data_IF_296883372840
#
_entry.id   IF_296883372840
#
_cell.length_a   1.000
_cell.length_b   1.000
_cell.length_c   1.000
_cell.angle_alpha   90.00
_cell.angle_beta   90.00
_cell.angle_gamma   90.00
#
_symmetry.space_group_name_H-M   'P 1'
#
loop_
_entity.id
_entity.type
_entity.pdbx_description
1 polymer ?
#
# COMPACT_ATOMS: atom_id res chain seq x y z
N UNK A 1 -2.39 -20.90 15.11
CA UNK A 1 -3.37 -19.93 14.84
C UNK A 1 -4.56 -20.04 13.60
N UNK A 2 -5.35 -19.27 14.08
CA UNK A 2 -6.36 -19.10 12.81
C UNK A 2 -6.71 -17.72 12.68
N UNK A 3 -6.41 -17.49 11.64
CA UNK A 3 -6.63 -15.54 10.70
C UNK A 3 -7.47 -15.80 9.51
N UNK A 4 -8.40 -14.77 9.36
CA UNK A 4 -8.94 -14.36 8.55
C UNK A 4 -8.39 -12.61 7.89
N UNK A 5 -7.68 -12.92 6.59
CA UNK A 5 -7.19 -11.73 6.26
C UNK A 5 -8.92 -10.51 4.96
N UNK A 6 -9.13 -9.36 5.04
CA UNK A 6 -9.61 -9.05 4.43
C UNK A 6 -9.32 -7.69 3.89
N UNK A 7 -9.79 -8.01 2.47
CA UNK A 7 -8.72 -6.93 1.64
C UNK A 7 -7.57 -7.14 1.20
N UNK A 8 -7.50 -8.40 1.08
CA UNK A 8 -6.22 -8.86 1.30
C UNK A 8 -5.04 -8.28 0.62
N UNK A 9 -5.74 -7.64 -0.80
CA UNK A 9 -4.86 -7.40 -1.98
C UNK A 9 -3.63 -8.53 -2.79
N UNK A 10 -3.24 -8.30 -2.69
CA UNK A 10 -1.68 -9.26 -3.44
C UNK A 10 -1.13 -10.23 -2.44
N UNK A 11 -1.60 -9.83 -0.91
CA UNK A 11 -1.13 -10.87 0.32
C UNK A 11 -0.40 -9.77 1.04
N UNK A 12 0.77 -8.51 0.61
CA UNK A 12 1.46 -7.87 1.47
C UNK A 12 1.40 -7.95 3.25
N UNK A 13 0.09 -8.08 3.80
CA UNK A 13 0.08 -7.96 5.24
C UNK A 13 -0.22 -9.42 5.42
N UNK A 14 -1.02 -10.27 4.79
CA UNK A 14 -0.57 -11.96 4.68
C UNK A 14 0.58 -12.44 5.12
N UNK A 15 1.71 -11.91 3.57
CA UNK A 15 2.64 -12.16 3.95
C UNK A 15 3.42 -12.41 5.55
N UNK A 16 3.68 -11.49 6.52
CA UNK A 16 4.15 -11.57 7.64
C UNK A 16 3.40 -12.67 8.44
N UNK A 17 2.17 -12.83 8.54
CA UNK A 17 1.35 -14.00 9.39
C UNK A 17 1.86 -15.64 8.17
N UNK A 18 2.26 -15.40 7.53
CA UNK A 18 2.53 -16.53 6.51
C UNK A 18 4.07 -17.07 6.09
N UNK A 19 4.42 -16.20 6.26
CA UNK A 19 6.68 -16.01 6.27
C UNK A 19 6.73 -15.52 7.68
N UNK A 20 7.69 -15.97 8.13
CA UNK A 20 8.96 -15.33 9.16
C UNK A 20 10.43 -15.41 8.61
N UNK A 21 11.05 -14.12 9.19
CA UNK A 21 12.59 -14.45 8.84
C UNK A 21 13.44 -15.30 9.58
N UNK A 22 13.95 -16.18 9.36
CA UNK A 22 14.69 -16.99 10.06
C UNK A 22 16.13 -17.18 9.20
N UNK A 23 17.25 -16.85 9.73
CA UNK A 23 18.59 -17.00 9.41
C UNK A 23 18.60 -16.77 7.79
N UNK A 24 18.19 -15.47 7.17
CA UNK A 24 18.31 -14.59 6.27
C UNK A 24 17.63 -15.28 5.20
N UNK A 25 16.20 -16.07 5.80
CA UNK A 25 15.57 -16.84 4.54
C UNK A 25 13.89 -16.43 5.47
N UNK A 26 12.75 -16.37 4.12
CA UNK A 26 11.48 -16.53 4.41
C UNK A 26 10.75 -17.35 4.50
N UNK A 27 11.03 -18.29 5.78
CA UNK A 27 10.73 -19.23 5.97
C UNK A 27 8.62 -19.48 5.99
N UNK A 28 8.11 -20.28 5.83
CA UNK A 28 6.77 -20.86 5.93
C UNK A 28 6.50 -20.68 7.41
N UNK A 29 5.59 -20.11 8.16
CA UNK A 29 5.09 -20.34 9.56
C UNK A 29 3.82 -21.53 9.47
N UNK A 30 4.48 -23.06 10.11
CA UNK A 30 3.71 -24.17 10.27
C UNK A 30 2.64 -24.13 11.05
N UNK A 31 2.73 -22.97 12.43
CA UNK A 31 1.29 -22.93 13.16
C UNK A 31 0.38 -22.17 12.72
N UNK A 32 0.51 -21.27 11.32
CA UNK A 32 -0.95 -20.59 11.26
C UNK A 32 -1.74 -21.06 10.03
N UNK A 33 -3.30 -21.20 10.03
CA UNK A 33 -4.07 -21.48 9.44
C UNK A 33 -4.85 -20.10 8.92
N UNK A 34 -4.51 -19.86 7.58
CA UNK A 34 -5.59 -18.74 7.06
C UNK A 34 -7.25 -19.86 7.02
N UNK A 35 -7.86 -19.05 7.60
CA UNK A 35 -9.21 -19.52 7.41
C UNK A 35 -10.24 -19.02 5.93
N UNK A 36 -10.39 -18.33 5.73
CA UNK A 36 -9.84 -17.20 4.16
C UNK A 36 -9.38 -16.19 3.93
N UNK A 37 -9.56 -15.77 3.02
CA UNK A 37 -8.89 -14.77 2.42
C UNK A 37 -10.03 -14.02 1.52
N UNK A 38 -10.44 -12.42 1.44
CA UNK A 38 -11.27 -11.97 0.48
C UNK A 38 -10.20 -10.75 0.11
N UNK A 39 -10.35 -10.58 -1.56
CA UNK A 39 -10.10 -9.82 -2.26
C UNK A 39 -11.22 -9.52 -3.51
N UNK A 40 -11.25 -8.19 -3.84
CA UNK A 40 -11.94 -7.51 -5.09
C UNK A 40 -11.54 -7.88 -6.57
N UNK A 41 -10.37 -7.39 -6.64
CA UNK A 41 -9.20 -7.48 -8.03
C UNK A 41 -9.34 -8.68 -8.22
N UNK A 42 -9.49 -9.57 -9.23
CA UNK A 42 -9.05 -10.64 -9.79
C UNK A 42 -7.82 -11.04 -10.08
N UNK A 43 -7.00 -10.21 -10.52
CA UNK A 43 -5.49 -10.02 -10.56
C UNK A 43 -5.10 -10.43 -9.28
N UNK A 44 -5.41 -9.36 -8.31
CA UNK A 44 -4.72 -9.75 -6.95
C UNK A 44 -4.75 -11.01 -6.21
N UNK A 45 -6.01 -11.56 -7.09
CA UNK A 45 -6.59 -13.19 -6.28
C UNK A 45 -5.35 -13.74 -6.94
N UNK A 46 -5.49 -13.74 -7.86
CA UNK A 46 -4.89 -14.50 -8.46
C UNK A 46 -3.05 -14.28 -8.34
N UNK A 47 -2.54 -13.10 -8.34
CA UNK A 47 -1.34 -12.98 -7.10
C UNK A 47 -1.06 -13.61 -5.56
N UNK A 48 -2.21 -13.91 -5.03
CA UNK A 48 -2.18 -14.16 -3.71
C UNK A 48 -2.43 -15.65 -3.48
N UNK A 49 -3.31 -16.39 -4.60
CA UNK A 49 -2.78 -17.74 -4.84
C UNK A 49 -1.45 -18.50 -5.16
N UNK A 50 -0.81 -17.95 -6.26
CA UNK A 50 0.42 -18.14 -6.63
C UNK A 50 1.18 -18.25 -6.04
N UNK A 51 1.25 -17.16 -4.74
CA UNK A 51 2.05 -17.22 -3.66
C UNK A 51 1.79 -17.96 -2.35
N UNK A 52 0.54 -17.81 -2.17
CA UNK A 52 0.01 -18.26 -1.00
C UNK A 52 -0.35 -19.90 -1.58
N UNK A 53 -1.01 -20.48 -2.30
CA UNK A 53 -1.45 -21.75 -2.29
C UNK A 53 -3.06 -21.55 -2.72
N UNK A 54 -3.24 -22.45 -3.28
CA UNK A 54 -4.85 -22.88 -3.24
C UNK A 54 -5.42 -23.27 -2.17
N UNK A 55 -4.57 -23.75 -1.40
CA UNK A 55 -5.29 -24.28 0.36
C UNK A 55 -5.92 -22.73 1.06
N UNK A 56 -5.63 -22.13 1.09
CA UNK A 56 -6.42 -20.94 1.60
C UNK A 56 -7.30 -20.71 0.61
N UNK A 57 -8.69 -21.13 1.81
CA UNK A 57 -9.94 -20.30 0.81
C UNK A 57 -10.51 -18.65 0.91
N UNK A 58 -10.00 -18.64 -0.84
CA UNK A 58 -9.45 -17.15 -1.16
C UNK A 58 -11.17 -16.75 -2.00
N UNK A 59 -11.55 -16.17 -1.66
CA UNK A 59 -13.33 -15.09 -1.79
C UNK A 59 -12.98 -14.12 -2.32
N UNK A 60 -13.10 -13.88 -4.50
CA UNK A 60 -13.19 -12.96 -5.02
C UNK A 60 -14.11 -12.63 -5.03
N UNK A 61 -14.24 -11.01 -4.84
CA UNK A 61 -15.66 -10.33 -5.21
C UNK A 61 -15.42 -9.40 -3.95
N UNK A 62 -16.64 -8.46 -3.85
CA UNK A 62 -17.46 -7.55 -2.83
C UNK A 62 -17.35 -8.33 -1.95
N UNK A 63 -16.82 -7.69 -0.67
CA UNK A 63 -17.10 -8.41 0.82
C UNK A 63 -18.32 -8.22 1.18
N UNK A 64 -19.28 -7.28 0.76
CA UNK A 64 -21.07 -7.13 0.75
C UNK A 64 -21.25 -8.49 0.58
N UNK A 65 -21.37 -9.45 -0.43
CA UNK A 65 -21.67 -10.38 -1.12
C UNK A 65 -21.23 -11.73 0.27
N UNK A 66 -20.24 -11.02 1.14
CA UNK A 66 -19.80 -12.56 2.12
C UNK A 66 -20.83 -12.05 3.22
N UNK A 67 -22.07 -13.27 2.87
CA UNK A 67 -23.47 -13.37 4.16
C UNK A 67 -22.68 -13.82 5.47
N UNK A 68 -23.32 -14.16 6.22
CA UNK A 68 -23.08 -14.51 7.76
C UNK A 68 -23.16 -16.48 7.30
N UNK A 69 -24.01 -16.82 6.73
CA UNK A 69 -23.81 -18.75 6.50
C UNK A 69 -22.91 -18.41 5.98
N UNK A 70 -22.00 -17.73 5.01
CA UNK A 70 -20.99 -18.48 4.51
C UNK A 70 -19.69 -18.23 5.05
N UNK A 71 -19.45 -17.57 5.84
CA UNK A 71 -19.01 -17.08 7.22
C UNK A 71 -19.07 -18.19 8.42
N UNK A 72 -20.05 -18.80 8.38
CA UNK A 72 -20.13 -20.06 9.18
C UNK A 72 -19.76 -21.38 8.46
N UNK A 73 -19.83 -21.47 7.18
CA UNK A 73 -19.61 -22.36 6.33
C UNK A 73 -18.40 -22.42 6.07
N UNK A 74 -16.98 -21.43 6.51
CA UNK A 74 -16.42 -21.23 6.09
C UNK A 74 -15.12 -21.60 7.49
N UNK A 75 -15.76 -21.08 8.46
CA UNK A 75 -15.14 -21.15 10.07
C UNK A 75 -15.13 -22.23 10.67
N UNK A 76 -16.61 -23.02 10.05
CA UNK A 76 -16.77 -24.59 10.58
C UNK A 76 -16.85 -24.58 11.86
N UNK A 77 -17.63 -23.54 13.08
CA UNK A 77 -17.54 -23.59 14.22
C UNK A 77 -15.94 -23.50 14.97
N UNK A 78 -15.08 -23.18 14.41
CA UNK A 78 -13.64 -23.25 15.31
C UNK A 78 -13.88 -21.74 15.14
N UNK A 79 -12.75 -21.30 16.40
CA UNK A 79 -12.74 -20.08 16.92
C UNK A 79 -11.71 -19.01 15.98
N UNK A 80 -11.69 -17.97 15.63
CA UNK A 80 -10.68 -16.99 14.79
C UNK A 80 -10.37 -16.10 16.06
N UNK A 81 -8.86 -16.29 16.07
CA UNK A 81 -7.32 -15.53 16.78
C UNK A 81 -7.17 -14.28 16.10
N UNK A 82 -7.29 -14.12 14.80
CA UNK A 82 -6.78 -12.46 14.35
C UNK A 82 -7.65 -12.40 13.02
N UNK A 83 -7.83 -11.45 12.78
CA UNK A 83 -8.50 -10.74 11.81
C UNK A 83 -7.66 -9.92 11.48
N UNK A 84 -6.65 -9.29 10.33
CA UNK A 84 -6.36 -8.79 9.73
C UNK A 84 -6.93 -8.13 8.37
N UNK A 85 -6.77 -7.02 8.43
CA UNK A 85 -7.09 -5.95 6.49
C UNK A 85 -6.78 -4.37 6.53
N UNK A 86 -6.81 -3.83 5.31
CA UNK A 86 -6.95 -2.60 5.39
C UNK A 86 -7.95 -2.30 4.11
N UNK A 87 -9.15 -2.53 4.91
CA UNK A 87 -10.00 -1.72 3.87
C UNK A 87 -9.85 -0.08 2.96
N UNK A 88 -10.16 -0.15 1.72
CA UNK A 88 -9.79 1.09 0.71
C UNK A 88 -10.14 2.07 1.32
N UNK A 89 -9.69 3.19 1.48
CA UNK A 89 -9.15 4.65 1.76
C UNK A 89 -9.02 5.73 0.77
N UNK A 90 -9.73 5.11 -0.15
CA UNK A 90 -9.16 6.23 -1.56
C UNK A 90 -9.88 7.37 -1.26
N UNK A 91 -10.94 7.77 -0.02
CA UNK A 91 -11.77 9.00 0.34
C UNK A 91 -10.72 9.44 1.38
N UNK A 92 -9.95 9.08 2.16
CA UNK A 92 -8.91 9.33 3.63
C UNK A 92 -8.01 9.72 2.83
N UNK A 93 -7.06 9.33 1.32
CA UNK A 93 -5.96 10.09 0.85
C UNK A 93 -6.07 11.40 0.57
N UNK A 94 -5.02 12.37 0.85
CA UNK A 94 -4.63 13.60 0.70
C UNK A 94 -4.43 14.05 -1.16
N UNK A 95 -4.74 12.94 -2.17
CA UNK A 95 -4.12 12.95 -3.54
C UNK A 95 -5.79 12.31 -3.77
N UNK A 96 -6.96 12.20 -3.11
CA UNK A 96 -7.41 11.46 -3.79
C UNK A 96 -8.65 13.03 -3.36
N UNK A 97 -9.61 12.97 -4.10
CA UNK A 97 -11.14 13.12 -3.83
C UNK A 97 -11.35 13.38 -2.50
N UNK A 98 -11.62 13.92 -1.43
CA UNK A 98 -11.86 13.45 0.12
C UNK A 98 -13.27 13.58 -0.52
N UNK A 99 -14.01 12.31 -0.80
CA UNK A 99 -15.38 12.30 -1.29
C UNK A 99 -15.96 11.01 -0.09
N UNK A 100 -16.90 11.25 0.75
CA UNK A 100 -17.29 10.07 1.43
C UNK A 100 -18.42 9.26 0.66
N UNK A 101 -17.91 8.84 0.13
CA UNK A 101 -18.28 7.52 -0.69
C UNK A 101 -18.99 6.45 -0.44
N UNK A 102 -19.59 5.36 -1.12
CA UNK A 102 -19.58 4.10 -0.37
C UNK A 102 -18.25 3.03 -0.20
N UNK A 103 -17.40 3.31 -1.24
CA UNK A 103 -15.86 2.66 -0.81
C UNK A 103 -15.51 3.47 0.72
N UNK A 104 -15.71 4.64 1.11
CA UNK A 104 -15.38 4.76 2.33
C UNK A 104 -15.92 4.45 3.84
N UNK A 105 -17.07 3.58 3.54
CA UNK A 105 -17.49 2.88 4.09
C UNK A 105 -17.55 1.38 4.36
N UNK A 106 -16.82 0.85 3.64
CA UNK A 106 -16.29 -0.66 3.34
C UNK A 106 -15.55 -1.20 4.92
N UNK A 107 -14.90 0.10 5.79
CA UNK A 107 -14.65 -0.19 6.92
C UNK A 107 -15.62 -1.12 7.80
N UNK A 108 -17.44 -0.80 7.59
CA UNK A 108 -18.07 -1.68 8.37
C UNK A 108 -18.19 -3.16 7.87
N UNK A 109 -18.15 -3.03 6.71
CA UNK A 109 -18.08 -4.88 6.30
C UNK A 109 -16.82 -5.03 7.41
N UNK A 110 -16.02 -4.62 7.68
CA UNK A 110 -14.31 -5.21 8.33
C UNK A 110 -15.17 -5.32 9.62
N UNK A 111 -16.10 -4.07 10.83
CA UNK A 111 -16.63 -3.99 11.79
C UNK A 111 -17.57 -5.74 11.68
N UNK A 112 -18.49 -5.71 10.72
CA UNK A 112 -19.39 -6.58 10.38
C UNK A 112 -18.92 -7.95 10.51
N UNK A 113 -17.93 -8.20 10.35
CA UNK A 113 -16.88 -9.40 10.11
C UNK A 113 -16.53 -9.80 11.62
N UNK A 114 -15.93 -8.80 11.77
CA UNK A 114 -15.24 -9.09 13.68
C UNK A 114 -16.56 -8.84 14.29
N UNK A 115 -17.62 -8.34 14.71
CA UNK A 115 -18.77 -8.86 15.06
C UNK A 115 -19.06 -10.30 15.25
N UNK A 116 -19.19 -10.68 14.38
CA UNK A 116 -19.54 -12.30 13.81
C UNK A 116 -18.35 -13.18 14.08
N UNK A 117 -17.44 -12.89 14.05
CA UNK A 117 -16.65 -14.11 14.78
C UNK A 117 -15.71 -13.64 15.84
N UNK A 118 -16.05 -12.61 16.04
CA UNK A 118 -15.71 -12.35 17.49
C UNK A 118 -13.70 -12.24 18.02
N UNK A 119 -12.81 -11.96 17.00
CA UNK A 119 -10.87 -13.22 17.29
C UNK A 119 -10.74 -12.26 18.36
N UNK A 120 -9.80 -12.65 18.83
CA UNK A 120 -9.06 -12.34 19.99
C UNK A 120 -8.63 -10.86 20.28
N UNK A 121 -7.85 -10.91 19.06
CA UNK A 121 -7.10 -9.68 18.17
C UNK A 121 -7.68 -9.27 17.27
N UNK A 122 -7.50 -7.85 16.76
CA UNK A 122 -7.65 -7.47 14.99
C UNK A 122 -6.40 -6.43 14.60
N UNK A 123 -5.85 -6.45 13.53
CA UNK A 123 -5.35 -5.73 12.99
C UNK A 123 -5.62 -5.02 11.81
N UNK A 124 -5.74 -3.84 12.14
CA UNK A 124 -7.00 -3.05 10.92
C UNK A 124 -5.83 -1.78 10.25
N UNK A 125 -5.32 -1.68 9.37
CA UNK A 125 -3.85 -0.86 8.55
C UNK A 125 -4.58 0.02 7.30
N UNK A 126 -3.83 1.43 7.57
CA UNK A 126 -4.74 2.58 6.51
C UNK A 126 -3.48 3.70 6.51
N UNK A 127 -3.83 3.85 5.39
CA UNK A 127 -3.33 5.38 5.25
C UNK A 127 -2.67 6.75 6.50
N UNK A 128 -2.37 7.26 6.41
CA UNK A 128 -1.88 8.32 7.25
C UNK A 128 -3.18 9.05 7.32
N UNK A 129 -3.92 9.58 6.10
CA UNK A 129 -5.29 10.49 6.12
C UNK A 129 -5.84 10.60 7.08
N UNK A 130 -6.43 9.06 7.19
CA UNK A 130 -7.20 8.73 8.39
C UNK A 130 -7.22 9.69 9.43
N UNK A 131 -6.25 10.01 10.24
CA UNK A 131 -5.87 10.73 11.31
C UNK A 131 -6.56 12.06 11.46
N UNK A 132 -6.75 12.65 10.39
CA UNK A 132 -7.07 13.94 10.31
C UNK A 132 -8.40 13.77 9.17
N UNK A 133 -8.88 12.84 8.97
CA UNK A 133 -10.36 12.73 8.42
C UNK A 133 -11.23 13.21 9.24
N UNK A 134 -12.45 14.27 8.45
CA UNK A 134 -13.30 14.21 9.60
C UNK A 134 -14.56 14.18 8.59
N UNK A 135 -15.90 13.66 8.75
CA UNK A 135 -16.97 13.36 8.60
C UNK A 135 -17.37 14.43 7.82
N UNK A 136 -18.38 14.58 6.79
CA UNK A 136 -18.44 15.49 5.86
C UNK A 136 -20.31 15.39 5.53
N UNK A 137 -20.59 16.34 6.21
CA UNK A 137 -21.90 17.26 5.85
C UNK A 137 -22.46 17.40 4.40
N UNK A 138 -23.17 17.03 3.85
CA UNK A 138 -23.11 17.97 2.49
C UNK A 138 -24.75 18.39 2.52
N UNK A 139 -24.62 19.71 2.30
CA UNK A 139 -26.00 20.39 1.97
C UNK A 139 -27.38 19.89 1.18
N UNK A 140 -28.55 19.08 1.25
CA UNK A 140 -29.28 18.91 0.96
C UNK A 140 -30.81 20.04 0.91
N UNK A 141 -31.02 19.60 -0.76
CA UNK A 141 -32.22 20.59 -1.06
C UNK A 141 -33.59 19.68 0.03
N UNK A 142 -34.73 20.22 -0.42
CA UNK A 142 -36.07 19.85 0.12
C UNK A 142 -36.82 18.91 0.05
N UNK A 143 -36.07 18.33 -1.38
CA UNK A 143 -36.38 16.77 -1.52
C UNK A 143 -35.32 15.45 -0.99
N UNK A 144 -34.01 16.16 -0.29
CA UNK A 144 -32.91 15.45 -0.02
C UNK A 144 -31.85 14.88 -1.11
N UNK A 145 -31.57 15.70 -1.97
CA UNK A 145 -30.47 15.25 -3.19
C UNK A 145 -29.39 16.42 -2.49
N UNK A 146 -28.22 16.11 -2.53
CA UNK A 146 -26.43 16.72 -2.31
C UNK A 146 -27.60 18.04 -3.35
N UNK A 147 -26.96 19.33 -2.49
CA UNK A 147 -26.84 20.47 -3.48
C UNK A 147 -25.33 20.79 -3.78
N UNK A 148 -25.28 20.87 -5.60
CA UNK A 148 -23.69 20.96 -5.67
C UNK A 148 -23.60 22.67 -6.26
N UNK A 149 -22.64 23.12 -5.97
CA UNK A 149 -21.51 24.51 -5.90
C UNK A 149 -20.95 24.69 -7.27
N UNK A 150 -21.01 25.31 -8.24
CA UNK A 150 -19.88 25.75 -9.51
C UNK A 150 -18.58 26.39 -8.62
N UNK A 151 -17.80 25.77 -8.97
CA UNK A 151 -16.23 25.82 -8.54
C UNK A 151 -15.37 26.30 -10.23
N UNK A 152 -14.65 27.48 -10.09
CA UNK A 152 -13.83 27.82 -11.14
C UNK A 152 -12.05 27.21 -10.70
N UNK A 153 -12.20 26.45 -11.39
CA UNK A 153 -10.57 25.22 -11.55
C UNK A 153 -9.69 26.50 -12.75
N UNK A 154 -8.77 27.30 -12.52
CA UNK A 154 -7.54 27.54 -13.66
C UNK A 154 -6.60 26.64 -13.52
N UNK A 155 -6.54 26.30 -14.79
CA UNK A 155 -5.16 25.55 -15.35
C UNK A 155 -4.67 26.32 -16.25
N UNK A 156 -3.61 27.34 -16.18
CA UNK A 156 -2.88 28.04 -16.91
C UNK A 156 -3.99 29.08 -17.51
N UNK A 157 -4.02 29.69 -18.58
CA UNK A 157 -5.21 30.80 -18.68
C UNK A 157 -6.47 29.90 -18.85
N UNK A 158 -6.85 28.41 -18.89
CA UNK A 158 -7.98 28.17 -19.04
C UNK A 158 -8.66 27.82 -17.76
N UNK A 159 -10.04 28.45 -17.50
CA UNK A 159 -11.13 28.42 -16.39
C UNK A 159 -11.94 27.35 -17.05
N UNK A 160 -11.74 26.22 -16.49
CA UNK A 160 -13.06 25.05 -16.42
C UNK A 160 -13.75 24.87 -14.86
N UNK A 161 -15.14 25.12 -15.55
CA UNK A 161 -16.22 25.38 -14.18
C UNK A 161 -16.76 23.73 -13.64
N UNK A 162 -16.27 23.55 -12.62
CA UNK A 162 -16.44 22.02 -11.90
C UNK A 162 -17.56 22.07 -11.21
N UNK A 163 -18.65 21.20 -10.53
CA UNK A 163 -19.78 21.24 -9.73
C UNK A 163 -18.71 20.18 -9.13
N UNK A 164 -19.44 20.83 -7.18
CA UNK A 164 -18.49 20.10 -6.01
C UNK A 164 -19.76 20.16 -5.25
N UNK A 165 -19.85 19.03 -4.85
CA UNK A 165 -21.15 19.10 -3.50
C UNK A 165 -20.21 20.12 -2.31
N UNK A 166 -21.58 20.93 -2.15
CA UNK A 166 -21.96 21.92 -1.46
C UNK A 166 -21.36 21.46 0.22
N UNK A 167 -20.85 21.57 1.30
CA UNK A 167 -19.90 20.89 2.40
C UNK A 167 -21.40 22.06 3.18
N UNK A 168 -22.28 21.56 4.00
CA UNK A 168 -22.92 21.68 5.03
C UNK A 168 -22.02 22.28 6.38
N UNK A 169 -20.78 20.95 6.89
CA UNK A 169 -20.58 21.16 7.89
C UNK A 169 -19.40 19.86 7.91
N UNK A 170 -18.23 20.25 8.93
CA UNK A 170 -17.41 18.79 9.23
C UNK A 170 -17.95 18.27 10.38
N UNK A 171 -17.70 16.94 10.62
CA UNK A 171 -18.47 16.25 12.09
C UNK A 171 -17.30 15.83 12.74
N UNK A 172 -17.12 14.79 13.17
CA UNK A 172 -16.10 14.48 14.15
C UNK A 172 -14.84 13.90 13.42
N UNK A 173 -13.75 13.35 14.00
CA UNK A 173 -12.74 12.76 13.02
C UNK A 173 -13.09 11.19 13.04
N UNK A 174 -12.50 11.14 11.72
CA UNK A 174 -13.51 9.24 11.42
C UNK A 174 -12.70 8.54 12.16
N UNK A 175 -11.35 8.82 12.69
CA UNK A 175 -10.61 7.70 13.82
C UNK A 175 -11.27 7.47 14.66
N UNK A 176 -11.74 8.41 15.86
CA UNK A 176 -12.30 8.87 16.96
C UNK A 176 -13.74 7.71 16.73
N UNK A 177 -14.48 7.96 16.00
CA UNK A 177 -15.69 7.20 15.39
C UNK A 177 -15.38 5.23 15.29
N UNK A 178 -14.55 5.31 14.34
CA UNK A 178 -13.53 4.11 14.03
C UNK A 178 -13.32 3.40 15.67
N UNK A 179 -12.61 4.19 16.31
CA UNK A 179 -12.72 3.75 18.31
C UNK A 179 -13.54 3.23 18.75
N UNK A 180 -14.36 4.39 18.88
CA UNK A 180 -15.51 4.07 19.53
C UNK A 180 -16.46 3.17 19.13
N UNK A 181 -16.68 2.98 17.76
CA UNK A 181 -17.24 1.59 17.50
C UNK A 181 -16.56 0.52 18.11
N UNK A 182 -15.36 0.16 17.74
CA UNK A 182 -14.50 -1.12 18.14
C UNK A 182 -14.28 -1.23 19.31
N UNK A 183 -14.82 -0.50 20.31
CA UNK A 183 -14.81 -0.41 21.96
C UNK A 183 -16.14 -0.77 22.23
N UNK A 184 -17.07 -0.17 21.55
CA UNK A 184 -18.14 -0.54 21.58
C UNK A 184 -18.92 -2.24 21.45
N UNK A 185 -18.04 -2.71 20.31
CA UNK A 185 -18.51 -4.44 20.47
C UNK A 185 -17.09 -4.68 21.04
N UNK A 186 -16.46 -4.17 21.96
CA UNK A 186 -15.83 -5.21 23.34
C UNK A 186 -14.24 -5.67 22.70
N UNK A 187 -14.01 -4.20 22.04
CA UNK A 187 -12.60 -4.49 22.26
C UNK A 187 -11.49 -3.16 22.66
N UNK A 188 -10.39 -3.08 22.88
CA UNK A 188 -9.17 -2.34 23.73
C UNK A 188 -8.79 -2.27 22.75
N UNK A 189 -9.00 -0.68 22.01
CA UNK A 189 -8.33 -0.35 20.88
C UNK A 189 -7.15 0.73 21.04
N UNK A 190 -5.75 0.35 20.52
CA UNK A 190 -4.74 1.13 20.01
C UNK A 190 -4.52 1.48 18.82
N UNK A 191 -3.90 3.12 18.68
CA UNK A 191 -3.95 3.26 17.14
C UNK A 191 -2.41 4.38 16.99
N UNK A 192 -1.43 3.85 16.13
CA UNK A 192 -0.21 4.20 15.91
C UNK A 192 0.41 4.32 14.50
N UNK A 193 0.77 5.43 14.25
CA UNK A 193 1.44 5.50 13.23
C UNK A 193 2.91 4.68 12.53
N UNK A 194 3.28 3.92 12.34
CA UNK A 194 4.92 3.61 11.78
C UNK A 194 5.10 3.66 10.94
N UNK A 195 6.12 3.78 10.67
CA UNK A 195 7.36 4.42 9.01
C UNK A 195 8.10 2.77 9.00
N UNK A 196 7.72 2.44 7.74
CA UNK A 196 8.30 1.42 6.80
C UNK A 196 10.36 1.10 7.16
N UNK A 197 10.88 2.73 7.32
CA UNK A 197 11.96 2.06 7.53
C UNK A 197 12.12 1.68 8.78
N UNK A 198 11.35 2.12 10.25
CA UNK A 198 11.71 1.59 11.10
C UNK A 198 11.86 -0.29 10.78
N UNK A 199 11.16 -0.72 9.74
CA UNK A 199 11.34 -2.09 10.07
C UNK A 199 12.52 -2.89 8.55
N UNK A 200 13.30 -1.89 8.42
CA UNK A 200 14.24 -2.50 7.45
C UNK A 200 13.93 -2.54 5.92
N UNK A 201 12.82 -1.47 5.67
CA UNK A 201 12.10 -1.55 4.22
C UNK A 201 13.17 -0.17 3.64
N UNK A 202 13.57 -0.42 2.78
CA UNK A 202 14.15 1.45 2.32
C UNK A 202 13.44 2.05 1.53
N UNK A 203 11.99 2.39 2.64
CA UNK A 203 10.90 3.51 2.00
C UNK A 203 10.53 4.25 2.98
N UNK A 204 10.63 5.60 3.15
CA UNK A 204 9.19 6.56 4.08
C UNK A 204 8.04 6.58 3.35
N UNK A 205 7.38 5.68 4.45
CA UNK A 205 5.71 4.58 4.05
C UNK A 205 5.39 4.84 5.39
N UNK A 206 4.56 5.56 5.85
CA UNK A 206 3.97 5.56 6.79
C UNK A 206 2.38 5.37 6.96
N UNK A 207 2.23 4.35 7.71
CA UNK A 207 0.75 4.03 7.84
C UNK A 207 0.47 3.94 9.10
N UNK A 208 -0.65 3.98 9.15
CA UNK A 208 -1.65 3.99 10.64
C UNK A 208 -2.45 2.55 10.84
N UNK A 209 -1.65 1.57 11.99
CA UNK A 209 -2.11 0.88 12.63
C UNK A 209 -2.96 0.91 13.55
N UNK A 210 -4.50 0.15 13.73
CA UNK A 210 -5.83 0.32 14.72
C UNK A 210 -5.18 -1.50 15.25
N UNK A 211 -5.17 -1.46 16.49
CA UNK A 211 -4.75 -2.60 16.89
C UNK A 211 -6.06 -2.68 17.85
N UNK A 212 -6.60 -3.99 18.21
CA UNK A 212 -7.48 -4.16 18.86
C UNK A 212 -7.33 -5.73 19.69
N UNK A 213 -7.55 -5.51 20.92
CA UNK A 213 -7.72 -6.57 21.62
C UNK A 213 -9.20 -7.07 22.13
N UNK A 214 -9.62 -8.08 22.45
CA UNK A 214 -10.82 -8.37 22.86
C UNK A 214 -10.74 -8.24 24.69
N UNK A 215 -11.82 -7.32 25.33
CA UNK A 215 -11.73 -6.83 26.43
C UNK A 215 -11.78 -8.01 27.68
N UNK A 216 -12.75 -9.28 27.49
CA UNK A 216 -12.75 -10.34 27.87
C UNK A 216 -11.64 -11.09 27.71
N UNK A 217 -10.17 -11.07 27.20
CA UNK A 217 -9.32 -11.47 27.70
C UNK A 217 -8.41 -11.05 28.42
N UNK A 218 -7.49 -10.85 28.55
CA UNK A 218 -6.37 -10.76 29.33
C UNK A 218 -4.97 -11.05 28.62
N UNK A 219 -5.08 -9.97 27.25
CA UNK A 219 -3.84 -10.33 26.30
C UNK A 219 -2.93 -8.92 26.67
N UNK A 220 -1.56 -8.97 26.88
CA UNK A 220 -0.51 -7.88 26.90
C UNK A 220 -0.32 -8.00 25.61
N UNK A 221 -0.32 -6.78 24.94
CA UNK A 221 0.57 -6.52 24.18
C UNK A 221 0.98 -5.36 23.40
N UNK A 222 2.28 -4.68 22.79
CA UNK A 222 2.59 -4.25 22.70
C UNK A 222 3.22 -3.77 21.14
N UNK A 223 3.05 -2.86 20.36
CA UNK A 223 3.42 -2.09 19.04
C UNK A 223 4.82 -2.61 18.53
N UNK A 224 5.03 -3.34 17.54
CA UNK A 224 6.60 -3.43 17.31
C UNK A 224 7.72 -2.67 17.55
N UNK A 225 8.92 -2.87 18.07
CA UNK A 225 9.67 -1.41 18.06
C UNK A 225 10.36 -1.57 16.65
N UNK A 226 10.98 -0.64 16.27
CA UNK A 226 11.42 -0.43 15.04
C UNK A 226 12.95 -1.41 14.97
N UNK A 227 13.44 -1.76 14.25
CA UNK A 227 14.67 -2.30 14.25
C UNK A 227 15.68 -0.99 14.51
N UNK A 228 16.63 -0.78 15.19
CA UNK A 228 17.91 0.10 15.05
C UNK A 228 19.28 -0.11 14.49
N UNK A 229 18.80 -0.75 13.12
CA UNK A 229 19.60 -0.46 12.01
C UNK A 229 19.75 0.36 10.96
N UNK A 230 20.27 0.61 10.61
CA UNK A 230 21.27 1.22 9.66
C UNK A 230 19.66 1.79 8.53
N UNK A 231 19.25 2.71 8.33
CA UNK A 231 17.55 2.89 7.28
C UNK A 231 18.68 2.62 6.10
N UNK A 232 17.91 1.74 5.36
CA UNK A 232 18.38 1.70 3.57
C UNK A 232 17.71 2.17 2.87
N UNK A 233 18.77 2.55 1.76
CA UNK A 233 18.43 3.59 0.53
C UNK A 233 18.18 2.62 -0.58
N UNK A 234 17.66 3.58 -1.57
CA UNK A 234 17.13 2.83 -2.93
C UNK A 234 18.65 2.34 -3.79
N UNK A 235 19.75 3.15 -3.97
CA UNK A 235 20.74 1.81 -3.61
C UNK A 235 20.81 0.56 -2.97
N UNK A 236 20.86 0.67 -1.98
CA UNK A 236 20.78 -0.60 -1.04
C UNK A 236 19.38 -1.65 -1.84
N UNK A 237 18.85 -1.17 -1.81
CA UNK A 237 17.71 -2.77 -2.46
C UNK A 237 17.79 -2.75 -4.15
N UNK A 238 18.22 -1.85 -4.64
CA UNK A 238 18.05 -2.49 -6.10
C UNK A 238 19.40 -1.98 -7.45
N UNK A 239 20.40 -1.71 -6.57
CA UNK A 239 21.64 -1.67 -7.66
C UNK A 239 22.17 -3.11 -8.27
N UNK A 240 21.40 -3.80 -7.64
CA UNK A 240 21.99 -5.53 -7.76
C UNK A 240 21.34 -6.18 -9.48
N UNK A 241 19.70 -5.57 -9.80
CA UNK A 241 19.03 -5.05 -10.61
C UNK A 241 19.74 -4.88 -11.92
N UNK A 242 19.32 -5.49 -12.92
CA UNK A 242 20.28 -4.91 -14.22
C UNK A 242 19.76 -3.68 -14.30
N UNK A 243 20.36 -3.09 -15.80
CA UNK A 243 19.97 -1.93 -16.30
C UNK A 243 18.71 -2.69 -17.53
N UNK A 244 17.57 -1.61 -17.28
CA UNK A 244 16.64 -2.05 -18.21
C UNK A 244 16.78 -1.20 -19.61
N UNK A 245 16.57 -0.98 -20.82
CA UNK A 245 16.52 -0.25 -22.08
C UNK A 245 14.84 0.13 -21.86
N UNK A 246 14.92 1.47 -22.17
CA UNK A 246 13.43 1.91 -23.28
C UNK A 246 12.47 0.25 -23.64
N UNK A 247 11.29 0.13 -23.17
CA UNK A 247 10.94 -1.03 -24.49
C UNK A 247 11.33 -2.39 -24.52
N UNK A 248 12.11 -2.97 -23.05
CA UNK A 248 12.71 -3.88 -23.10
C UNK A 248 12.40 -4.57 -21.59
N UNK A 249 12.36 -5.65 -21.35
CA UNK A 249 12.33 -6.73 -20.24
C UNK A 249 13.75 -7.45 -19.84
N UNK A 250 14.66 -7.12 -18.86
CA UNK A 250 15.46 -8.45 -18.22
C UNK A 250 15.20 -9.21 -17.74
N UNK A 251 15.86 -10.49 -17.70
CA UNK A 251 14.87 -11.79 -17.03
C UNK A 251 15.89 -12.06 -16.14
N UNK A 252 18.00 -12.07 -16.32
CA UNK A 252 18.22 -13.07 -15.89
C UNK A 252 19.52 -11.53 -15.07
N UNK A 253 19.66 -11.81 -13.93
CA UNK A 253 21.12 -11.38 -13.04
C UNK A 253 21.97 -11.30 -14.00
N UNK A 254 22.84 -10.51 -13.46
CA UNK A 254 24.20 -10.15 -14.38
C UNK A 254 25.14 -9.47 -13.61
N UNK A 255 24.25 -9.41 -12.29
CA UNK A 255 24.94 -8.41 -11.53
C UNK A 255 25.66 -9.00 -9.89
N UNK A 256 26.05 -9.10 -8.93
CA UNK A 256 25.96 -10.06 -7.62
C UNK A 256 25.17 -9.32 -6.25
N UNK A 257 24.48 -9.82 -5.44
CA UNK A 257 24.43 -8.80 -4.93
C UNK A 257 25.42 -7.97 -3.42
N UNK A 258 25.33 -6.89 -3.00
CA UNK A 258 26.37 -6.15 -2.45
C UNK A 258 26.10 -6.00 -1.16
N UNK A 259 24.99 -6.14 -0.57
CA UNK A 259 24.51 -6.24 0.78
C UNK A 259 23.89 -7.53 1.20
N UNK A 260 23.68 -7.16 2.42
CA UNK A 260 22.01 -8.49 3.54
C UNK A 260 21.06 -8.14 2.51
N UNK A 261 20.61 -7.63 2.38
CA UNK A 261 19.13 -6.36 1.45
C UNK A 261 18.93 -7.33 0.79
N UNK A 262 19.70 -6.98 -0.46
CA UNK A 262 19.77 -7.78 -1.47
C UNK A 262 19.95 -8.96 -1.69
N UNK A 263 20.85 -10.38 -0.85
CA UNK A 263 20.85 -11.17 -0.61
C UNK A 263 19.39 -12.21 -0.28
N UNK A 264 18.45 -11.20 1.14
CA UNK A 264 17.52 -12.00 0.89
C UNK A 264 16.65 -11.38 0.29
N UNK A 265 16.36 -10.76 -0.88
CA UNK A 265 15.44 -10.50 -1.71
C UNK A 265 15.65 -11.57 -2.99
N UNK A 266 16.41 -11.85 -3.60
CA UNK A 266 16.98 -12.73 -4.31
C UNK A 266 16.96 -14.05 -3.72
N UNK A 267 17.35 -14.12 -2.63
CA UNK A 267 17.43 -15.32 -1.98
C UNK A 267 15.60 -16.65 -2.76
N UNK A 268 16.04 -18.01 -3.38
CA UNK A 268 15.42 -18.67 -3.98
C UNK A 268 14.64 -18.12 -5.23
N UNK A 269 15.24 -17.35 -5.91
CA UNK A 269 15.12 -16.66 -7.07
C UNK A 269 16.09 -17.21 -8.30
N UNK A 270 15.78 -18.01 -9.31
CA UNK A 270 16.83 -18.01 -10.38
C UNK A 270 16.46 -17.12 -11.68
N UNK A 271 16.03 -16.02 -11.67
CA UNK A 271 15.55 -15.32 -12.47
C UNK A 271 14.70 -13.66 -12.26
N UNK A 272 14.77 -12.94 -12.89
CA UNK A 272 14.06 -11.37 -12.59
C UNK A 272 12.31 -11.86 -13.32
N UNK A 273 11.68 -11.86 -12.69
CA UNK A 273 10.01 -10.90 -13.20
C UNK A 273 9.95 -9.64 -12.68
N UNK A 274 8.84 -8.95 -13.96
CA UNK A 274 8.39 -7.58 -13.55
C UNK A 274 9.24 -6.51 -13.71
N UNK A 275 10.41 -6.72 -14.66
CA UNK A 275 11.43 -6.41 -14.65
C UNK A 275 11.71 -5.65 -16.35
N UNK A 276 10.67 -4.69 -16.21
CA UNK A 276 10.42 -4.38 -17.64
C UNK A 276 10.32 -2.43 -17.91
N UNK A 277 10.33 -1.87 -18.71
CA UNK A 277 10.21 -0.47 -19.37
C UNK A 277 9.44 -0.44 -20.23
N UNK A 278 8.73 0.89 -20.10
CA UNK A 278 7.96 1.22 -20.91
C UNK A 278 8.74 2.13 -21.82
N UNK A 279 7.77 2.53 -22.83
CA UNK A 279 8.36 3.39 -23.90
C UNK A 279 7.67 5.02 -23.71
N UNK A 280 8.57 5.82 -23.94
CA UNK A 280 8.08 6.95 -23.82
C UNK A 280 8.06 8.07 -24.89
N UNK A 281 7.05 9.16 -25.04
CA UNK A 281 6.66 9.98 -26.08
C UNK A 281 8.41 11.23 -26.02
N UNK A 282 8.37 12.17 -26.70
CA UNK A 282 9.27 12.67 -26.81
C UNK A 282 9.23 13.92 -25.50
N UNK A 283 8.29 14.36 -24.86
CA UNK A 283 8.29 14.86 -23.97
C UNK A 283 8.53 14.94 -22.64
N UNK A 284 8.17 13.22 -22.52
CA UNK A 284 8.40 12.46 -21.40
C UNK A 284 10.13 12.23 -20.97
N UNK A 285 10.49 12.02 -22.45
CA UNK A 285 12.11 11.60 -22.28
C UNK A 285 12.79 12.80 -21.86
N UNK A 286 12.73 14.27 -22.41
CA UNK A 286 12.90 15.26 -22.60
C UNK A 286 13.02 15.65 -21.03
N UNK A 287 11.90 15.61 -20.54
CA UNK A 287 11.44 15.55 -18.85
C UNK A 287 12.96 14.77 -18.04
N UNK A 288 12.44 13.33 -18.28
CA UNK A 288 13.54 12.35 -17.62
C UNK A 288 15.04 12.61 -17.36
N UNK A 289 15.48 13.29 -18.41
CA UNK A 289 16.82 13.35 -18.87
C UNK A 289 17.14 14.38 -18.26
N UNK A 290 16.23 16.08 -18.21
CA UNK A 290 16.69 16.70 -17.31
C UNK A 290 16.68 17.31 -15.92
N UNK A 291 15.91 16.18 -15.04
CA UNK A 291 15.81 15.74 -13.91
C UNK A 291 16.78 15.54 -13.30
N UNK A 292 17.62 15.54 -12.44
CA UNK A 292 18.41 15.24 -11.48
C UNK A 292 18.05 14.71 -10.38
N UNK A 293 19.08 14.11 -9.65
CA UNK A 293 18.28 13.40 -8.16
C UNK A 293 17.81 14.37 -7.19
N UNK A 294 16.77 14.03 -6.93
CA UNK A 294 16.30 15.00 -5.54
C UNK A 294 14.95 15.96 -6.90
N UNK A 295 15.55 16.04 -7.86
CA UNK A 295 14.54 16.97 -8.22
C UNK A 295 13.07 16.53 -8.72
N UNK A 296 11.95 17.48 -9.48
CA UNK A 296 10.90 17.05 -9.99
C UNK A 296 10.98 17.95 -10.96
N UNK A 297 9.26 18.02 -11.20
CA UNK A 297 8.72 19.04 -11.67
C UNK A 297 8.65 20.59 -11.95
N UNK A 298 8.70 21.33 -10.71
CA UNK A 298 9.18 22.58 -10.35
C UNK A 298 10.77 22.96 -11.11
N UNK A 299 11.85 21.91 -10.59
CA UNK A 299 12.49 22.13 -11.37
C UNK A 299 12.98 22.18 -12.40
N UNK A 300 12.40 20.82 -13.06
CA UNK A 300 12.48 21.29 -15.15
C UNK A 300 11.85 22.39 -15.29
N UNK A 301 10.51 22.86 -14.77
CA UNK A 301 9.55 23.74 -15.31
C UNK A 301 10.73 25.40 -15.17
N UNK A 302 11.37 25.35 -13.59
CA UNK A 302 12.82 26.37 -13.80
C UNK A 302 13.68 26.58 -14.85
N UNK A 303 14.02 25.02 -15.71
CA UNK A 303 14.94 25.29 -16.50
C UNK A 303 14.75 25.73 -18.02
N UNK A 304 12.84 25.49 -18.15
CA UNK A 304 12.23 26.21 -19.17
C UNK A 304 12.59 27.86 -19.50
N UNK A 305 11.96 28.25 -17.60
CA UNK A 305 11.63 29.76 -17.03
C UNK A 305 13.36 30.02 -17.82
N UNK A 306 14.24 29.72 -17.38
CA UNK A 306 15.66 30.35 -17.65
C UNK A 306 15.81 30.18 -19.45
N UNK A 307 15.03 29.89 -20.31
CA UNK A 307 15.41 29.35 -21.54
C UNK A 307 16.52 28.97 -22.23
N UNK A 308 16.24 27.39 -20.94
CA UNK A 308 17.35 26.41 -21.36
C UNK A 308 16.58 25.27 -22.16
N UNK A 309 15.69 24.91 -21.68
CA UNK A 309 14.48 24.22 -22.78
C UNK A 309 13.28 24.90 -23.15
N UNK A 310 12.83 24.25 -24.56
CA UNK A 310 11.27 25.07 -24.82
C UNK A 310 10.54 24.63 -24.30
N UNK A 311 9.35 26.01 -24.21
CA UNK A 311 8.57 26.50 -23.59
C UNK A 311 7.37 25.35 -23.91
N UNK A 312 6.91 24.51 -25.01
CA UNK A 312 6.35 23.66 -25.45
C UNK A 312 6.51 22.07 -24.32
N UNK A 313 7.39 22.24 -23.96
CA UNK A 313 7.56 20.99 -22.68
C UNK A 313 6.90 21.16 -21.35
N UNK A 314 6.13 22.44 -21.32
CA UNK A 314 6.17 23.33 -19.76
C UNK A 314 5.13 21.86 -18.90
N UNK A 315 5.58 22.02 -17.78
CA UNK A 315 4.46 20.70 -17.15
C UNK A 315 3.28 21.34 -16.06
N UNK A 316 2.45 21.89 -16.67
CA UNK A 316 1.13 22.36 -16.00
C UNK A 316 0.14 22.04 -14.80
N UNK A 317 0.34 20.28 -14.99
CA UNK A 317 -0.06 19.58 -13.83
C UNK A 317 0.34 18.57 -13.16
N UNK A 318 -0.46 18.10 -12.29
CA UNK A 318 0.27 17.44 -10.96
C UNK A 318 0.90 17.75 -10.33
N UNK A 319 1.70 17.21 -8.81
CA UNK A 319 2.14 17.82 -7.26
C UNK A 319 3.75 18.92 -8.11
N UNK A 320 4.42 19.03 -7.17
CA UNK A 320 5.84 19.97 -7.16
C UNK A 320 6.59 18.52 -7.58
N UNK A 321 6.61 17.62 -6.90
CA UNK A 321 6.92 15.80 -6.68
C UNK A 321 6.95 15.08 -7.83
N UNK A 322 5.82 15.28 -8.55
CA UNK A 322 5.63 14.42 -10.24
C UNK A 322 6.75 14.90 -11.09
N UNK A 323 7.17 13.33 -11.32
CA UNK A 323 8.31 13.84 -12.60
C UNK A 323 9.50 13.46 -11.34
N UNK A 324 9.74 13.08 -10.40
CA UNK A 324 10.54 13.06 -9.52
C UNK A 324 11.67 12.39 -9.60
N UNK A 325 13.17 12.67 -9.88
CA UNK A 325 14.34 11.45 -9.99
C UNK A 325 14.22 11.31 -8.62
N UNK A 326 14.48 9.61 -7.98
CA UNK A 326 15.35 8.95 -6.98
C UNK A 326 16.47 9.82 -6.14
N UNK A 327 16.81 9.41 -5.49
CA UNK A 327 18.33 10.11 -4.18
C UNK A 327 18.83 8.66 -3.72
N UNK A 328 20.21 7.86 -4.75
CA UNK A 328 20.63 6.94 -4.72
C UNK A 328 20.67 6.45 -3.49
N UNK A 329 21.28 7.23 -2.41
CA UNK A 329 21.40 7.18 -1.20
C UNK A 329 20.87 7.30 0.34
N UNK A 330 19.47 7.60 -0.04
CA UNK A 330 18.41 7.80 0.28
C UNK A 330 17.01 6.81 0.19
N UNK A 331 16.51 6.25 1.16
CA UNK A 331 15.03 5.78 1.40
C UNK A 331 14.38 6.24 0.42
N UNK A 332 13.73 5.61 -0.50
CA UNK A 332 12.15 5.64 -1.26
C UNK A 332 11.07 6.55 -0.64
N UNK A 333 10.58 7.44 -1.02
CA UNK A 333 9.28 7.95 -1.12
C UNK A 333 8.32 7.15 -1.50
N UNK A 334 7.10 7.19 -0.02
CA UNK A 334 6.24 6.24 -0.48
C UNK A 334 5.69 5.65 -2.34
N UNK A 335 6.12 4.71 -2.72
CA UNK A 335 5.37 4.18 -3.47
C UNK A 335 3.40 3.96 -3.51
N UNK A 336 3.54 4.49 -5.14
CA UNK A 336 2.12 4.51 -5.23
C UNK A 336 1.49 3.40 -6.26
N UNK A 337 0.36 3.17 -6.76
CA UNK A 337 -0.14 2.51 -8.08
C UNK A 337 0.88 3.33 -8.95
N UNK A 338 1.26 4.39 -9.19
CA UNK A 338 1.92 4.68 -10.34
C UNK A 338 2.89 4.41 -10.71
N UNK A 339 3.94 3.62 -9.95
CA UNK A 339 5.11 3.79 -10.10
C UNK A 339 5.78 3.20 -11.18
N UNK A 340 5.25 2.77 -11.93
CA UNK A 340 5.70 2.65 -13.40
C UNK A 340 5.64 4.10 -14.28
N UNK A 341 5.20 4.49 -13.93
CA UNK A 341 5.19 5.87 -15.23
C UNK A 341 5.90 7.40 -14.82
N UNK A 342 6.01 7.61 -15.12
CA UNK A 342 7.44 8.91 -14.94
C UNK A 342 6.48 10.13 -13.97
N UNK A 343 5.62 10.29 -14.67
CA UNK A 343 4.54 11.43 -13.90
C UNK A 343 3.79 11.23 -12.63
N UNK A 344 4.21 9.92 -12.72
CA UNK A 344 3.91 9.52 -10.90
C UNK A 344 4.54 10.04 -9.84
N UNK A 345 4.22 10.06 -8.45
CA UNK A 345 5.56 10.64 -6.89
C UNK A 345 6.76 10.26 -7.18
N UNK A 346 7.76 10.87 -7.34
CA UNK A 346 9.18 10.59 -7.42
C UNK A 346 9.38 8.70 -7.88
N UNK A 347 9.38 8.74 -9.21
CA UNK A 347 9.45 7.15 -9.25
C UNK A 347 10.00 7.58 -10.69
N UNK A 348 11.07 8.17 -11.00
CA UNK A 348 12.33 7.91 -11.80
C UNK A 348 13.37 7.51 -11.11
N UNK A 349 14.08 6.31 -12.02
CA UNK A 349 15.19 5.87 -11.28
C UNK A 349 16.21 6.36 -11.01
N UNK A 350 17.00 6.55 -9.82
CA UNK A 350 18.20 7.22 -9.47
C UNK A 350 19.04 7.58 -10.53
N UNK A 351 19.41 6.55 -11.48
CA UNK A 351 20.66 6.75 -12.25
C UNK A 351 20.11 6.32 -14.17
N UNK A 352 19.44 5.53 -13.91
CA UNK A 352 18.52 5.40 -15.17
C UNK A 352 17.52 6.41 -15.62
N UNK A 353 17.82 6.56 -17.45
CA UNK A 353 16.58 7.32 -17.84
C UNK A 353 15.38 7.01 -17.64
N UNK A 354 14.19 6.40 -16.96
CA UNK A 354 13.51 5.53 -16.81
C UNK A 354 12.32 5.47 -15.21
N UNK A 355 11.35 5.42 -15.53
CA UNK A 355 10.64 4.99 -14.29
C UNK A 355 11.15 4.04 -13.60
N UNK A 356 10.86 3.38 -12.27
CA UNK A 356 11.10 2.29 -11.78
C UNK A 356 10.40 1.46 -12.73
N UNK A 357 10.89 0.07 -12.58
CA UNK A 357 10.37 -1.58 -12.99
C UNK A 357 9.29 -1.73 -11.77
N UNK A 358 8.60 -2.70 -11.97
CA UNK A 358 7.49 -3.08 -11.07
C UNK A 358 8.76 -3.66 -10.22
N UNK A 359 9.31 -4.76 -10.50
CA UNK A 359 10.40 -5.47 -9.80
C UNK A 359 11.31 -4.78 -9.10
N UNK A 360 11.33 -3.52 -9.15
CA UNK A 360 12.59 -2.65 -8.60
C UNK A 360 11.39 -1.75 -7.52
N UNK A 361 10.51 -1.63 -7.64
CA UNK A 361 9.12 -1.30 -6.72
C UNK A 361 8.88 -2.11 -5.87
N UNK A 362 8.42 -3.60 -6.16
CA UNK A 362 8.70 -4.51 -5.16
C UNK A 362 9.73 -4.86 -4.27
N UNK A 363 11.03 -4.72 -4.88
CA UNK A 363 12.38 -4.70 -3.95
C UNK A 363 11.83 -3.22 -2.57
N UNK A 364 12.10 -2.30 -3.37
CA UNK A 364 11.99 -1.60 -2.36
C UNK A 364 10.80 -1.16 -1.62
N UNK A 365 9.55 -2.13 -1.56
CA UNK A 365 8.78 -2.65 -0.83
C UNK A 365 8.93 -4.23 0.14
N UNK A 366 10.10 -4.27 -0.27
CA UNK A 366 10.35 -5.88 0.81
C UNK A 366 9.58 -6.88 0.42
N UNK A 367 9.18 -7.03 -1.31
CA UNK A 367 8.79 -8.43 -1.74
C UNK A 367 10.35 -8.90 -2.15
N UNK A 368 10.23 -10.13 -1.51
CA UNK A 368 11.46 -10.86 -2.43
C UNK A 368 11.11 -11.38 -3.67
N UNK A 369 12.04 -11.52 -5.04
CA UNK A 369 12.03 -11.84 -6.37
C UNK A 369 11.16 -12.55 -6.54
N UNK A 370 11.18 -13.99 -6.08
CA UNK A 370 10.54 -14.69 -6.10
C UNK A 370 8.76 -14.28 -5.89
N UNK A 371 8.45 -13.65 -5.49
CA UNK A 371 6.76 -13.12 -4.91
C UNK A 371 6.37 -13.19 -6.53
N UNK A 372 5.27 -13.08 -7.28
CA UNK A 372 4.72 -12.89 -8.22
C UNK A 372 3.40 -12.23 -8.66
N UNK A 373 3.71 -11.79 -9.31
CA UNK A 373 2.45 -10.47 -9.21
C UNK A 373 1.76 -10.83 -10.76
N UNK A 374 0.16 -10.38 -10.63
CA UNK A 374 -0.85 -10.88 -11.93
C UNK A 374 -1.35 -9.67 -12.61
N UNK A 375 -1.19 -9.83 -13.90
CA UNK A 375 -2.10 -8.84 -14.72
C UNK A 375 -0.91 -7.91 -15.56
N UNK A 376 -1.66 -6.70 -16.07
CA UNK A 376 -0.91 -5.53 -17.25
C UNK A 376 0.06 -5.00 -15.74
N UNK A 377 1.20 -4.57 -16.97
CA UNK A 377 1.87 -3.74 -15.66
C UNK A 377 1.50 -2.17 -14.82
N UNK A 378 -0.03 -2.48 -15.11
CA UNK A 378 -0.87 -1.34 -14.28
C UNK A 378 -1.28 -2.06 -13.26
N UNK A 379 -1.47 -3.44 -12.99
CA UNK A 379 -2.24 -4.12 -12.36
C UNK A 379 -0.81 -4.72 -10.91
N UNK A 380 -0.36 -4.87 -11.75
CA UNK A 380 1.27 -5.30 -10.99
C UNK A 380 1.82 -3.62 -9.89
N UNK A 381 1.73 -2.37 -10.88
CA UNK A 381 1.82 -1.57 -9.87
C UNK A 381 1.09 -0.79 -8.81
N UNK A 382 -0.14 -1.24 -9.08
CA UNK A 382 -1.39 -1.34 -8.07
C UNK A 382 -1.10 -2.07 -6.89
N UNK A 383 -0.75 -3.45 -7.45
CA UNK A 383 -0.51 -4.27 -6.50
C UNK A 383 0.57 -3.97 -5.45
N UNK A 384 1.48 -3.64 -6.11
CA UNK A 384 2.82 -3.17 -5.13
C UNK A 384 2.72 -2.17 -4.38
N UNK A 385 1.96 -1.35 -5.11
CA UNK A 385 1.64 0.71 -4.37
C UNK A 385 1.12 0.13 -3.17
N UNK A 386 -0.28 -1.03 -3.59
CA UNK A 386 -1.04 -0.85 -1.87
C UNK A 386 -0.59 -1.49 -1.24
N UNK A 387 0.17 -2.27 -1.51
CA UNK A 387 0.54 -3.46 -0.35
C UNK A 387 1.28 -2.95 1.31
N UNK A 388 0.92 -3.21 2.21
CA UNK A 388 1.47 -3.44 3.32
C UNK A 388 3.05 -4.17 2.93
N UNK A 389 4.13 -3.68 3.43
CA UNK A 389 5.18 -4.31 2.70
C UNK A 389 5.87 -5.22 3.68
N UNK A 390 6.22 -6.60 3.02
CA UNK A 390 6.58 -7.89 3.67
C UNK A 390 7.00 -7.72 5.37
N UNK A 391 8.32 -6.93 5.14
CA UNK A 391 9.04 -7.43 6.29
C UNK A 391 8.59 -6.43 7.52
N UNK A 392 7.26 -5.57 7.35
CA UNK A 392 6.77 -4.52 7.97
C UNK A 392 5.68 -5.16 8.72
N UNK A 393 4.80 -6.29 7.80
CA UNK A 393 3.74 -7.59 8.34
C UNK A 393 4.46 -8.44 9.40
N UNK A 394 5.74 -8.42 8.90
CA UNK A 394 6.83 -9.66 9.71
C UNK A 394 6.71 -9.12 11.36
N UNK A 395 6.73 -7.79 11.43
CA UNK A 395 7.20 -7.26 12.75
C UNK A 395 5.94 -7.45 13.34
N UNK A 396 4.64 -7.21 12.75
CA UNK A 396 3.30 -6.90 13.33
C UNK A 396 3.09 -8.46 13.56
N UNK A 397 3.21 -9.30 12.53
CA UNK A 397 2.72 -10.51 12.62
C UNK A 397 3.12 -11.47 13.97
N UNK A 398 4.52 -11.08 14.45
CA UNK A 398 5.41 -11.44 15.41
C UNK A 398 4.79 -11.30 16.81
N UNK A 399 4.83 -9.55 16.37
CA UNK A 399 4.43 -9.10 18.24
C UNK A 399 2.51 -9.43 18.09
N UNK A 400 1.98 -10.11 17.58
CA UNK A 400 0.48 -10.39 17.76
C UNK A 400 0.70 -12.01 17.93
N UNK A 401 1.81 -12.82 17.26
CA UNK A 401 1.71 -13.95 17.90
C UNK A 401 2.20 -14.49 18.94
N UNK A 402 3.11 -13.51 19.55
CA UNK A 402 3.83 -13.47 20.54
C UNK A 402 2.72 -13.35 21.81
N UNK A 403 1.96 -12.27 21.77
CA UNK A 403 0.92 -11.92 22.89
C UNK A 403 0.08 -13.13 22.99
N UNK A 404 0.30 -13.81 21.58
CA UNK A 404 -1.32 -14.56 21.80
C UNK A 404 -1.00 -16.09 22.00
N UNK A 405 0.44 -16.25 22.14
CA UNK A 405 1.02 -17.57 22.75
C UNK A 405 1.62 -17.27 24.40
N UNK A 406 0.91 -16.40 24.68
CA UNK A 406 0.87 -16.15 26.13
C UNK A 406 0.58 -16.71 26.52
N UNK A 407 0.20 -17.65 27.77
CA UNK A 407 -0.95 -18.39 28.50
C UNK A 407 -1.95 -18.01 29.60
#
# INVERSE_FOLDING_TARGET
MRIIDLFSGAGGLSFGFYYELQDGEFVRRSNIEFVFANEFDAHAVNAFKSNYGDNIPMIEGDIRNITDDKIDELIKGKSIDVVIGGPPCQSFSTVGQRQYDDKAQLYKEYLRILEKVKPKMFLFENVKGLLSMKEIFYERDEEGNIVYEEIEKHRGEHVFKRKKPKIERYGELVIEKIKKIFNDIGYDVSVETKCATEFGVPQNRERVFIIGKRTDLNIEWHYPQGNNTAVLSVSDAISDLPPVGEGKEVSKYNLEPTNDYQRLMRKGSDCITEHYCGEYGEKIRTVIENVKQGQGKDDFNALIDKGLIDRKYYLTSGYKNTYGRLVANQPCTTITNNLATPSGLRCIHYEQNRALTPREGARIQSFPDWYKFDGSRTDVARQVGNAVPPLMAIAFANSIIEALAVK
#
